data_IF_914963759490
#
_entry.id   IF_914963759490
#
_cell.length_a   1.000
_cell.length_b   1.000
_cell.length_c   1.000
_cell.angle_alpha   90.00
_cell.angle_beta   90.00
_cell.angle_gamma   90.00
#
_symmetry.space_group_name_H-M   'P 1'
#
loop_
_entity.id
_entity.type
_entity.pdbx_description
1 polymer ?
#
# COMPACT_ATOMS: atom_id res chain seq x y z
N UNK A 1 40.92 -36.24 -1.38
CA UNK A 1 40.59 -35.57 -0.19
C UNK A 1 41.06 -34.01 0.16
N UNK A 2 42.37 -33.64 0.16
CA UNK A 2 42.68 -32.02 -0.35
C UNK A 2 41.90 -31.14 -0.97
N UNK A 3 41.52 -31.35 -2.41
CA UNK A 3 40.33 -30.65 -3.17
C UNK A 3 39.31 -30.61 -2.93
N UNK A 4 38.45 -31.56 -2.08
CA UNK A 4 37.30 -31.69 -1.32
C UNK A 4 37.23 -30.55 -0.27
N UNK A 5 38.42 -30.44 0.41
CA UNK A 5 38.18 -29.51 1.54
C UNK A 5 38.76 -27.65 1.19
N UNK A 6 39.56 -27.93 0.00
CA UNK A 6 39.74 -26.70 -0.77
C UNK A 6 38.56 -26.07 -1.07
N UNK A 7 37.69 -26.85 -1.73
CA UNK A 7 36.16 -26.42 -2.17
C UNK A 7 35.42 -26.00 -1.23
N UNK A 8 35.08 -26.56 -0.11
CA UNK A 8 34.41 -26.48 0.69
C UNK A 8 35.29 -24.93 1.94
N UNK A 9 35.88 -24.91 1.59
CA UNK A 9 36.34 -23.72 2.54
C UNK A 9 36.20 -22.69 1.17
N UNK A 10 36.15 -22.47 -0.04
CA UNK A 10 36.19 -21.71 -0.71
C UNK A 10 34.66 -20.99 -1.17
N UNK A 11 33.67 -22.04 -0.73
CA UNK A 11 32.38 -22.02 -0.39
C UNK A 11 32.13 -21.11 0.98
N UNK A 12 32.57 -21.73 1.54
CA UNK A 12 32.66 -20.69 2.52
C UNK A 12 32.51 -19.64 3.08
N UNK A 13 33.80 -19.40 2.60
CA UNK A 13 34.33 -17.74 1.93
C UNK A 13 33.76 -17.04 1.13
N UNK A 14 32.91 -17.38 0.19
CA UNK A 14 31.77 -16.98 -0.64
C UNK A 14 30.33 -16.72 0.04
N UNK A 15 30.16 -17.42 0.57
CA UNK A 15 29.14 -17.15 1.66
C UNK A 15 29.20 -15.77 3.10
N UNK A 16 30.40 -16.11 3.26
CA UNK A 16 30.64 -15.30 4.78
C UNK A 16 30.81 -13.46 3.52
N UNK A 17 31.59 -14.07 2.12
CA UNK A 17 31.22 -12.29 1.63
C UNK A 17 29.57 -11.78 1.63
N UNK A 18 28.69 -12.95 0.82
CA UNK A 18 27.70 -12.44 0.59
C UNK A 18 27.00 -12.03 2.04
N UNK A 19 27.00 -12.49 2.95
CA UNK A 19 27.05 -11.83 4.38
C UNK A 19 27.00 -10.51 4.64
N UNK A 20 28.96 -10.64 4.38
CA UNK A 20 28.73 -9.18 4.91
C UNK A 20 28.52 -7.89 3.86
N UNK A 21 28.56 -7.97 2.80
CA UNK A 21 27.42 -7.16 1.54
C UNK A 21 25.76 -6.98 2.12
N UNK A 22 25.83 -8.12 2.32
CA UNK A 22 24.14 -8.13 2.94
C UNK A 22 23.89 -7.17 4.53
N UNK A 23 25.14 -7.30 5.30
CA UNK A 23 24.80 -5.99 6.25
C UNK A 23 25.48 -5.15 5.84
N UNK A 24 26.34 -4.54 4.72
CA UNK A 24 26.64 -3.35 4.64
C UNK A 24 25.67 -2.96 3.81
N UNK A 25 24.36 -3.17 2.75
CA UNK A 25 23.67 -2.85 2.17
C UNK A 25 22.57 -2.87 2.96
N UNK A 26 22.02 -3.47 3.78
CA UNK A 26 21.17 -3.52 5.12
C UNK A 26 21.26 -2.25 6.27
N UNK A 27 22.80 -1.93 6.35
CA UNK A 27 23.05 -0.79 7.48
C UNK A 27 23.33 0.45 6.24
N UNK A 28 23.37 0.45 4.84
CA UNK A 28 22.87 1.43 4.13
C UNK A 28 21.74 1.75 3.96
N UNK A 29 20.89 0.61 4.06
CA UNK A 29 19.53 1.22 4.06
C UNK A 29 18.63 1.83 5.23
N UNK A 30 19.18 1.19 6.73
CA UNK A 30 18.72 2.17 7.80
C UNK A 30 19.29 3.34 8.14
N UNK A 31 20.63 3.23 7.74
CA UNK A 31 21.54 4.63 7.18
C UNK A 31 20.56 5.45 6.52
N UNK A 32 19.68 5.37 5.43
CA UNK A 32 18.74 5.68 4.67
C UNK A 32 17.68 6.44 5.42
N UNK A 33 17.01 5.37 6.30
CA UNK A 33 15.80 5.68 7.06
C UNK A 33 15.90 6.50 8.05
N UNK A 34 17.26 6.75 8.48
CA UNK A 34 17.53 7.53 9.67
C UNK A 34 17.78 8.92 9.16
N UNK A 35 17.36 9.14 8.10
CA UNK A 35 17.63 10.51 7.70
C UNK A 35 16.17 11.33 7.37
N UNK A 36 14.82 10.49 7.87
CA UNK A 36 14.01 10.86 7.42
C UNK A 36 12.84 10.43 9.02
N UNK A 37 13.43 9.18 9.64
CA UNK A 37 12.97 8.98 10.79
C UNK A 37 12.87 9.67 11.81
N UNK A 38 11.94 9.93 13.07
CA UNK A 38 12.54 10.33 14.26
C UNK A 38 12.67 9.03 14.85
N UNK A 39 14.41 9.61 14.75
CA UNK A 39 14.61 8.84 15.91
C UNK A 39 14.99 8.92 17.37
N UNK A 40 14.18 10.36 17.96
CA UNK A 40 14.25 10.24 19.15
C UNK A 40 12.70 9.87 19.74
N UNK A 41 11.99 9.32 19.03
CA UNK A 41 10.72 8.72 19.40
C UNK A 41 10.87 7.41 19.52
N UNK A 42 11.58 7.00 18.32
CA UNK A 42 11.79 5.38 18.03
C UNK A 42 13.20 5.07 18.12
N UNK A 43 14.27 4.88 18.40
CA UNK A 43 15.74 4.36 18.38
C UNK A 43 15.84 4.06 16.96
N UNK A 44 17.17 4.56 16.27
CA UNK A 44 17.48 3.54 14.85
C UNK A 44 17.62 2.11 15.27
N UNK A 45 18.50 1.62 16.40
CA UNK A 45 18.37 -0.04 16.85
C UNK A 45 17.11 -0.38 17.08
N UNK A 46 16.25 -0.01 17.36
CA UNK A 46 14.95 -0.71 17.45
C UNK A 46 14.45 -0.79 16.36
N UNK A 47 14.03 -0.17 15.67
CA UNK A 47 14.35 0.30 14.14
C UNK A 47 14.82 -0.97 13.00
N UNK A 48 15.86 -0.93 13.41
CA UNK A 48 16.30 -2.32 12.58
C UNK A 48 16.27 -3.48 13.38
N UNK A 49 16.04 -3.99 14.58
CA UNK A 49 16.21 -4.79 14.99
C UNK A 49 14.02 -5.34 14.56
N UNK A 50 13.52 -4.30 14.45
CA UNK A 50 12.09 -4.61 14.15
C UNK A 50 11.96 -4.86 12.56
N UNK A 51 12.72 -4.66 11.92
CA UNK A 51 13.14 -4.20 10.28
C UNK A 51 13.67 -6.19 10.10
N UNK A 52 14.29 -6.47 11.03
CA UNK A 52 15.21 -7.63 11.03
C UNK A 52 14.54 -8.93 11.19
N UNK A 53 13.59 -8.61 12.04
CA UNK A 53 12.20 -9.54 12.80
C UNK A 53 11.32 -9.49 11.85
N UNK A 54 11.08 -8.73 10.73
CA UNK A 54 9.41 -8.57 9.73
C UNK A 54 10.13 -9.26 8.71
N UNK A 55 11.46 -8.96 8.12
CA UNK A 55 12.19 -10.05 7.15
C UNK A 55 12.29 -11.33 7.23
N UNK A 56 12.88 -11.63 8.42
CA UNK A 56 12.70 -13.21 9.22
C UNK A 56 11.24 -13.46 8.88
N UNK A 57 10.19 -12.92 9.16
CA UNK A 57 8.85 -13.48 9.37
C UNK A 57 8.43 -13.47 8.27
N UNK A 58 8.53 -12.85 7.02
CA UNK A 58 8.42 -13.10 5.78
C UNK A 58 9.15 -13.69 4.94
N UNK A 59 10.02 -13.94 5.21
CA UNK A 59 11.12 -14.55 4.33
C UNK A 59 11.71 -13.62 3.18
N UNK A 60 11.80 -12.37 3.66
CA UNK A 60 12.42 -11.83 2.17
C UNK A 60 13.24 -10.70 2.85
N UNK A 61 14.28 -10.17 1.93
CA UNK A 61 15.23 -9.15 2.74
C UNK A 61 15.08 -8.48 3.46
N UNK A 62 15.99 -7.93 4.12
CA UNK A 62 15.94 -7.24 5.35
C UNK A 62 16.02 -5.25 4.95
N UNK A 63 16.46 -5.51 3.18
CA UNK A 63 16.63 -4.32 2.35
C UNK A 63 15.65 -4.16 2.44
N UNK A 64 14.72 -4.71 1.88
CA UNK A 64 13.10 -4.59 1.23
C UNK A 64 12.51 -4.50 1.82
N UNK A 65 12.42 -4.84 3.52
CA UNK A 65 11.61 -4.05 4.41
C UNK A 65 12.26 -2.83 4.92
N UNK A 66 13.28 -2.56 5.00
CA UNK A 66 13.66 -1.27 5.27
C UNK A 66 13.69 0.34 3.91
N UNK A 67 13.80 -0.44 3.19
CA UNK A 67 12.94 0.59 1.80
C UNK A 67 12.02 0.72 1.95
N UNK A 68 11.18 -0.27 1.89
CA UNK A 68 9.37 -0.21 2.60
C UNK A 68 8.99 0.91 3.94
N UNK A 69 9.90 0.59 4.69
CA UNK A 69 9.72 1.57 5.78
C UNK A 69 10.29 3.00 5.54
N UNK A 70 10.95 3.07 4.71
CA UNK A 70 11.50 4.28 4.05
C UNK A 70 10.28 5.41 3.25
N UNK A 71 9.70 4.49 2.71
CA UNK A 71 8.79 4.82 1.61
C UNK A 71 7.27 5.42 2.26
N UNK A 72 6.92 4.34 3.90
CA UNK A 72 6.14 4.71 4.68
C UNK A 72 6.27 6.03 5.28
N UNK A 73 7.11 6.07 6.00
CA UNK A 73 7.82 7.58 6.57
C UNK A 73 7.84 8.79 5.61
N UNK A 74 8.32 8.53 3.95
CA UNK A 74 8.46 9.53 3.57
C UNK A 74 6.64 10.13 3.02
N UNK A 75 6.23 8.94 2.77
CA UNK A 75 4.92 9.13 2.59
C UNK A 75 3.43 9.82 3.69
N UNK A 76 4.34 10.08 4.86
CA UNK A 76 3.75 10.50 6.14
C UNK A 76 3.16 10.46 7.30
N UNK A 77 3.76 8.75 7.03
CA UNK A 77 3.43 8.04 8.09
C UNK A 77 4.24 7.81 9.38
N UNK A 78 3.46 7.58 10.46
CA UNK A 78 4.55 7.90 11.48
C UNK A 78 5.52 7.05 11.84
N UNK A 79 7.06 7.01 12.29
CA UNK A 79 7.81 6.41 12.43
C UNK A 79 7.56 5.14 13.45
N UNK A 80 7.01 5.18 14.10
CA UNK A 80 6.52 4.15 15.03
C UNK A 80 5.80 3.27 14.49
N UNK A 81 4.69 3.22 13.24
CA UNK A 81 4.32 2.67 12.46
C UNK A 81 5.10 2.25 11.54
N UNK A 82 6.43 2.79 10.75
CA UNK A 82 6.44 2.22 9.72
C UNK A 82 6.72 1.01 9.66
N UNK A 83 7.34 0.28 10.25
CA UNK A 83 7.97 -1.14 10.28
C UNK A 83 6.70 -2.16 10.67
N UNK A 84 6.02 -2.04 10.89
CA UNK A 84 4.90 -2.96 10.69
C UNK A 84 3.72 -2.45 9.62
N UNK A 85 3.97 -1.12 9.29
CA UNK A 85 3.46 -0.69 8.07
C UNK A 85 4.44 -1.46 6.67
N UNK A 86 5.35 -1.48 6.86
CA UNK A 86 6.18 -1.43 5.48
C UNK A 86 5.32 -3.62 5.29
N UNK A 87 6.07 -4.22 6.81
CA UNK A 87 5.49 -5.65 6.74
C UNK A 87 4.04 -6.10 6.01
N UNK A 88 3.11 -5.09 6.34
CA UNK A 88 1.98 -5.35 5.77
C UNK A 88 2.19 -4.65 3.71
N UNK A 89 2.60 -3.91 3.70
CA UNK A 89 2.73 -3.71 2.26
C UNK A 89 3.30 -4.85 2.31
N UNK A 90 4.18 -5.34 2.03
CA UNK A 90 5.18 -6.57 1.67
C UNK A 90 4.15 -7.57 1.43
N UNK A 91 3.35 -7.78 2.52
CA UNK A 91 2.22 -8.76 2.10
C UNK A 91 1.54 -8.77 0.95
N UNK A 92 0.87 -7.65 1.55
CA UNK A 92 -0.02 -7.24 0.04
C UNK A 92 0.65 -7.22 -1.54
N UNK A 93 2.11 -6.65 -1.46
CA UNK A 93 2.81 -6.74 -2.33
C UNK A 93 2.77 -8.65 -3.10
N UNK A 94 3.24 -9.19 -2.20
CA UNK A 94 3.23 -10.94 -2.18
C UNK A 94 2.48 -11.47 -3.10
N UNK A 95 0.91 -10.97 -1.87
CA UNK A 95 -0.04 -11.75 -2.44
C UNK A 95 -0.86 -10.97 -3.68
N UNK A 96 -0.40 -9.57 -3.98
CA UNK A 96 -0.95 -9.07 -5.02
C UNK A 96 -0.54 -9.21 -6.37
N UNK A 97 0.73 -9.98 -6.12
CA UNK A 97 1.82 -10.01 -7.58
C UNK A 97 2.51 -8.69 -7.96
N UNK A 98 2.66 -7.40 -6.71
CA UNK A 98 3.41 -6.38 -7.17
C UNK A 98 4.40 -5.37 -6.06
N UNK A 99 5.19 -4.59 -6.20
CA UNK A 99 5.91 -4.73 -5.76
C UNK A 99 5.73 -3.66 -4.07
N UNK A 100 6.91 -4.03 -3.28
CA UNK A 100 6.45 -3.46 -2.26
C UNK A 100 6.15 -2.06 -1.72
N UNK A 101 6.88 -1.12 -3.14
CA UNK A 101 6.88 0.57 -2.50
C UNK A 101 5.24 0.41 -3.48
N UNK A 102 4.90 0.05 -4.39
CA UNK A 102 3.50 0.32 -5.05
C UNK A 102 2.29 0.17 -3.81
N UNK A 103 2.71 -1.50 -3.59
CA UNK A 103 2.03 -1.74 -2.37
C UNK A 103 1.52 -0.73 -0.95
N UNK A 104 2.93 0.44 -0.36
CA UNK A 104 2.89 1.26 0.11
C UNK A 104 2.20 2.19 -0.46
N UNK A 105 2.34 2.73 -2.27
CA UNK A 105 1.92 3.81 -2.13
C UNK A 105 -0.16 3.35 -2.03
N UNK A 106 -0.54 2.76 -2.68
CA UNK A 106 -1.98 2.47 -2.59
C UNK A 106 -2.41 2.43 -1.15
N UNK A 107 -2.13 1.89 -0.34
CA UNK A 107 -1.82 1.75 0.93
C UNK A 107 -2.19 3.43 1.63
N UNK A 108 -0.96 3.90 1.96
CA UNK A 108 -0.70 5.67 2.16
C UNK A 108 -1.51 6.28 1.64
N UNK A 109 -2.01 6.19 0.17
CA UNK A 109 -3.28 6.98 -0.34
C UNK A 109 -3.85 6.82 0.18
N UNK A 110 -4.88 5.96 0.24
CA UNK A 110 -6.09 5.50 0.79
C UNK A 110 -6.18 5.61 2.71
N UNK A 111 -5.21 5.58 3.50
CA UNK A 111 -5.57 6.16 4.69
C UNK A 111 -5.39 7.39 4.86
N UNK A 112 -4.52 7.99 3.96
CA UNK A 112 -4.73 9.27 3.95
C UNK A 112 -5.58 10.12 3.31
N UNK A 113 -6.35 9.82 2.40
CA UNK A 113 -7.63 10.23 1.59
C UNK A 113 -8.61 9.91 2.77
N UNK A 114 -8.92 8.56 3.30
CA UNK A 114 -9.86 8.65 4.43
C UNK A 114 -9.59 8.80 6.01
N UNK A 115 -8.67 9.34 6.24
CA UNK A 115 -7.86 9.97 7.40
C UNK A 115 -8.14 8.87 8.37
N UNK A 116 -7.22 7.44 7.59
CA UNK A 116 -7.35 6.30 8.29
C UNK A 116 -5.50 6.43 9.36
N UNK A 117 -5.91 5.82 10.82
CA UNK A 117 -4.54 5.72 11.32
C UNK A 117 -3.76 4.31 10.37
N UNK A 118 -2.69 4.19 11.06
CA UNK A 118 -1.84 3.22 10.12
C UNK A 118 -2.18 1.66 10.59
N UNK A 119 -2.94 1.52 11.44
CA UNK A 119 -3.38 0.21 12.34
C UNK A 119 -4.48 -0.28 11.27
N UNK A 120 -4.98 0.42 10.46
CA UNK A 120 -6.36 0.40 9.18
C UNK A 120 -5.81 -0.15 8.50
N UNK A 121 -4.29 -0.15 7.98
CA UNK A 121 -3.35 -0.90 6.96
C UNK A 121 -3.70 -2.23 6.24
N UNK A 122 -3.83 -3.11 7.32
CA UNK A 122 -4.45 -4.90 7.26
C UNK A 122 -5.54 -4.50 6.53
N UNK A 123 -6.47 -3.87 7.47
CA UNK A 123 -8.04 -3.95 6.87
C UNK A 123 -8.07 -3.75 5.21
N UNK A 124 -7.69 -2.80 4.91
CA UNK A 124 -7.19 -2.06 3.51
C UNK A 124 -6.41 -2.94 2.57
N UNK A 125 -5.35 -3.33 3.40
CA UNK A 125 -4.68 -4.58 2.20
C UNK A 125 -5.84 -5.67 2.04
N UNK A 126 -6.19 -6.33 3.40
CA UNK A 126 -7.50 -7.57 2.53
C UNK A 126 -8.65 -7.38 1.73
N UNK A 127 -9.00 -5.60 1.75
CA UNK A 127 -9.75 -5.21 0.90
C UNK A 127 -9.88 -5.26 -0.61
N UNK A 128 -8.54 -5.02 -0.73
CA UNK A 128 -7.93 -4.96 -2.11
C UNK A 128 -7.46 -6.38 -2.27
N UNK A 129 -7.05 -7.10 -1.58
CA UNK A 129 -6.68 -8.51 -1.80
C UNK A 129 -8.14 -9.27 -2.70
N UNK A 130 -9.07 -9.22 -1.75
CA UNK A 130 -10.34 -9.36 -2.13
C UNK A 130 -11.20 -8.64 -3.55
N UNK A 131 -10.68 -7.51 -3.52
CA UNK A 131 -11.22 -6.74 -5.21
C UNK A 131 -10.49 -7.75 -6.31
N UNK A 132 -9.24 -8.18 -6.19
CA UNK A 132 -8.16 -8.56 -6.93
C UNK A 132 -8.86 -9.95 -7.17
N UNK A 133 -9.32 -10.88 -6.27
CA UNK A 133 -9.86 -12.47 -6.04
C UNK A 133 -11.28 -12.22 -6.58
N UNK A 134 -12.37 -11.23 -6.24
CA UNK A 134 -13.34 -11.20 -6.99
C UNK A 134 -13.49 -10.40 -8.60
N UNK A 135 -12.72 -9.39 -8.48
CA UNK A 135 -12.35 -9.27 -9.51
C UNK A 135 -11.23 -9.97 -11.07
N UNK A 136 -11.47 -9.56 -11.99
CA UNK A 136 -10.93 -9.68 -13.42
C UNK A 136 -9.30 -8.68 -12.90
N UNK A 137 -8.65 -8.17 -12.05
CA UNK A 137 -7.72 -7.12 -11.91
C UNK A 137 -6.64 -7.60 -10.68
N UNK A 138 -5.69 -7.12 -10.70
CA UNK A 138 -4.54 -7.56 -9.84
C UNK A 138 -4.34 -5.65 -8.78
N UNK A 139 -3.29 -6.35 -7.58
CA UNK A 139 -3.34 -5.26 -6.93
C UNK A 139 -2.08 -4.09 -8.01
N UNK A 140 -1.29 -4.09 -8.63
CA UNK A 140 -0.96 -3.47 -9.01
C UNK A 140 -1.44 -2.16 -10.09
N UNK A 141 -2.59 -3.20 -10.60
CA UNK A 141 -3.45 -2.32 -11.83
C UNK A 141 -4.44 -1.49 -10.70
N UNK A 142 -4.79 -2.13 -9.62
CA UNK A 142 -5.94 -1.27 -8.55
C UNK A 142 -4.96 0.11 -8.04
N UNK A 143 -3.72 -0.02 -7.64
CA UNK A 143 -2.74 0.54 -7.09
C UNK A 143 -2.70 2.17 -8.22
N UNK A 144 -2.31 1.73 -9.75
CA UNK A 144 -1.98 2.75 -10.62
C UNK A 144 -3.38 2.93 -10.90
N UNK A 145 -4.73 2.96 -10.91
CA UNK A 145 -5.85 2.81 -11.08
C UNK A 145 -6.62 3.31 -10.27
N UNK A 146 -7.33 2.88 -9.22
CA UNK A 146 -7.64 3.30 -8.14
C UNK A 146 -7.47 4.00 -7.19
N UNK A 147 -6.10 4.42 -7.27
CA UNK A 147 -5.75 5.51 -6.25
C UNK A 147 -5.66 6.89 -6.82
N UNK A 148 -6.31 6.82 -8.77
CA UNK A 148 -6.82 8.04 -8.73
C UNK A 148 -8.40 8.53 -8.58
N UNK A 149 -9.01 7.27 -8.04
CA UNK A 149 -10.49 7.62 -7.68
C UNK A 149 -10.78 7.82 -6.13
N UNK A 150 -9.78 6.91 -5.47
CA UNK A 150 -9.81 7.19 -4.17
C UNK A 150 -10.01 8.01 -3.14
N UNK A 151 -8.88 9.57 -3.55
CA UNK A 151 -9.29 10.93 -2.97
C UNK A 151 -10.61 11.51 -3.35
N UNK A 152 -11.20 11.28 -4.61
CA UNK A 152 -12.14 11.72 -4.92
C UNK A 152 -13.89 10.83 -4.28
N UNK A 153 -13.76 9.33 -4.06
CA UNK A 153 -14.32 8.65 -3.41
C UNK A 153 -14.46 8.90 -1.96
N UNK A 154 -13.42 9.33 -0.98
CA UNK A 154 -13.24 9.88 0.23
C UNK A 154 -14.12 11.28 0.24
N UNK A 155 -13.62 12.29 -0.79
CA UNK A 155 -14.56 14.28 -0.45
C UNK A 155 -15.81 13.96 -0.82
N UNK A 156 -16.02 12.54 -1.71
CA UNK A 156 -17.81 13.06 -1.36
C UNK A 156 -18.44 11.50 -0.02
N UNK A 157 -17.58 10.90 0.49
CA UNK A 157 -18.05 10.30 2.03
C UNK A 157 -18.41 9.00 1.06
N UNK A 158 -18.03 8.65 -0.05
CA UNK A 158 -18.01 6.74 -0.59
C UNK A 158 -17.28 6.04 0.29
N UNK A 159 -17.55 5.17 0.55
CA UNK A 159 -16.42 4.12 1.69
C UNK A 159 -16.21 2.89 0.73
N UNK A 160 -14.88 3.23 1.50
CA UNK A 160 -13.92 2.37 0.40
C UNK A 160 -14.23 0.87 -0.09
N UNK A 161 -15.12 0.04 1.15
CA UNK A 161 -15.56 -0.78 0.66
C UNK A 161 -16.53 -0.83 -0.63
N UNK A 162 -17.32 -0.20 -0.85
CA UNK A 162 -18.38 0.29 -2.00
C UNK A 162 -17.37 0.57 -2.86
N UNK A 163 -16.62 1.31 -2.70
CA UNK A 163 -15.47 1.31 -4.35
C UNK A 163 -15.01 0.11 -4.81
N UNK A 164 -14.37 -0.76 -3.56
CA UNK A 164 -13.58 -1.83 -3.54
C UNK A 164 -14.71 -2.66 -4.34
N UNK A 165 -15.82 -2.85 -3.90
CA UNK A 165 -16.87 -3.54 -4.48
C UNK A 165 -17.34 -3.50 -6.05
N UNK A 166 -17.33 -1.53 -6.38
CA UNK A 166 -17.55 -1.89 -7.64
C UNK A 166 -17.06 -2.04 -8.67
N UNK A 167 -15.31 -2.03 -8.54
CA UNK A 167 -13.90 -2.29 -9.04
C UNK A 167 -14.20 -3.92 -9.40
N UNK A 168 -14.19 -4.47 -7.90
CA UNK A 168 -14.66 -5.81 -8.34
C UNK A 168 -16.02 -6.54 -9.16
N UNK A 169 -16.86 -5.74 -9.25
CA UNK A 169 -18.15 -6.47 -10.12
C UNK A 169 -17.94 -5.49 -11.79
N UNK A 170 -16.99 -4.26 -11.88
CA UNK A 170 -17.08 -4.23 -12.94
C UNK A 170 -16.20 -4.80 -13.48
N UNK A 171 -14.90 -5.16 -13.06
CA UNK A 171 -13.89 -6.28 -13.56
C UNK A 171 -14.23 -7.19 -13.99
N UNK A 172 -15.11 -7.92 -13.04
CA UNK A 172 -15.72 -9.10 -13.29
C UNK A 172 -16.34 -9.38 -14.50
N UNK A 173 -16.92 -8.50 -14.75
CA UNK A 173 -17.66 -8.56 -15.95
C UNK A 173 -17.08 -7.95 -17.01
N UNK A 174 -15.99 -7.87 -16.94
CA UNK A 174 -14.93 -7.44 -18.45
C UNK A 174 -14.71 -5.98 -18.85
N UNK A 175 -15.12 -4.82 -17.74
CA UNK A 175 -14.18 -3.71 -17.67
C UNK A 175 -13.39 -3.56 -16.94
N UNK A 176 -12.31 -3.42 -18.20
CA UNK A 176 -10.67 -2.99 -17.73
C UNK A 176 -10.86 -2.16 -16.59
N UNK A 177 -9.97 -2.19 -15.44
CA UNK A 177 -9.53 -1.39 -14.30
C UNK A 177 -9.91 0.27 -14.78
N UNK A 178 -8.45 0.40 -15.41
CA UNK A 178 -8.67 1.60 -15.98
C UNK A 178 -9.87 2.19 -16.87
N UNK A 179 -10.80 1.12 -16.93
CA UNK A 179 -11.98 2.01 -17.81
C UNK A 179 -13.03 2.74 -16.41
N UNK A 180 -13.01 0.75 -16.02
CA UNK A 180 -13.90 1.31 -14.30
C UNK A 180 -13.11 2.35 -13.57
N UNK A 181 -12.08 2.45 -13.62
CA UNK A 181 -11.75 4.20 -13.02
C UNK A 181 -12.24 5.43 -13.24
N UNK A 182 -12.33 5.46 -14.80
CA UNK A 182 -12.97 6.54 -15.82
C UNK A 182 -14.37 6.91 -15.27
N UNK A 183 -14.90 5.62 -15.09
CA UNK A 183 -16.06 5.24 -15.17
C UNK A 183 -17.32 6.35 -13.57
N UNK A 184 -15.84 5.32 -12.72
CA UNK A 184 -16.57 5.59 -11.58
C UNK A 184 -16.31 7.46 -10.73
N UNK A 185 -15.07 7.51 -11.91
CA UNK A 185 -14.63 9.53 -11.65
C UNK A 185 -15.44 9.89 -11.79
N UNK A 186 -16.16 9.51 -13.20
CA UNK A 186 -16.94 10.36 -13.81
C UNK A 186 -18.36 10.46 -13.23
N UNK A 187 -18.82 9.84 -12.77
CA UNK A 187 -20.26 9.35 -12.03
C UNK A 187 -20.20 10.11 -10.73
N UNK A 188 -18.63 9.93 -9.89
CA UNK A 188 -18.86 10.68 -8.45
C UNK A 188 -18.62 12.20 -8.78
N UNK A 189 -18.14 12.57 -9.87
CA UNK A 189 -17.78 14.06 -9.75
C UNK A 189 -19.25 15.00 -10.25
N UNK A 190 -20.28 14.00 -11.46
CA UNK A 190 -21.39 14.16 -12.30
C UNK A 190 -22.48 14.22 -10.99
N UNK A 191 -22.07 13.33 -10.07
CA UNK A 191 -23.05 13.59 -8.90
C UNK A 191 -23.01 14.45 -7.59
N UNK A 192 -21.53 14.29 -7.48
CA UNK A 192 -21.11 15.35 -6.53
C UNK A 192 -21.26 17.23 -7.18
N UNK A 193 -21.42 17.46 -7.93
CA UNK A 193 -21.05 18.68 -8.52
C UNK A 193 -22.88 19.22 -8.58
N UNK A 194 -23.26 19.91 -7.79
CA UNK A 194 -24.63 20.37 -8.20
C UNK A 194 -24.96 21.08 -9.20
N UNK A 195 -23.96 21.82 -9.32
CA UNK A 195 -24.10 22.73 -11.19
C UNK A 195 -24.18 21.61 -11.54
N UNK A 196 -24.01 19.99 -11.95
CA UNK A 196 -24.15 19.44 -13.10
C UNK A 196 -26.04 18.78 -13.22
N UNK A 197 -26.01 18.31 -14.10
CA UNK A 197 -27.16 17.95 -14.53
C UNK A 197 -27.81 17.16 -13.30
N UNK A 198 -26.83 15.77 -13.43
CA UNK A 198 -27.52 14.80 -12.04
C UNK A 198 -27.35 15.91 -10.95
N UNK A 199 -26.18 15.95 -10.44
CA UNK A 199 -26.37 16.43 -9.20
C UNK A 199 -26.96 17.50 -8.76
N UNK A 200 -27.78 18.22 -9.48
CA UNK A 200 -28.46 19.29 -9.56
C UNK A 200 -30.13 18.50 -9.34
N UNK A 201 -30.17 17.60 -9.91
CA UNK A 201 -31.56 17.05 -10.33
C UNK A 201 -31.33 15.82 -8.67
N UNK A 202 -30.43 15.54 -8.36
CA UNK A 202 -30.32 15.29 -6.69
C UNK A 202 -30.45 15.99 -5.73
N UNK A 203 -30.33 16.71 -5.80
CA UNK A 203 -30.56 17.98 -4.85
C UNK A 203 -31.65 18.43 -5.11
N UNK A 204 -32.44 18.86 -5.71
CA UNK A 204 -33.77 19.03 -5.72
C UNK A 204 -34.75 17.99 -5.67
N UNK A 205 -34.51 17.11 -5.52
CA UNK A 205 -35.54 15.56 -5.42
C UNK A 205 -35.04 15.17 -3.99
N UNK A 206 -34.11 15.48 -3.53
CA UNK A 206 -33.82 15.01 -1.98
C UNK A 206 -33.49 16.26 -0.98
N UNK A 207 -33.55 17.48 -1.44
CA UNK A 207 -33.24 18.43 -0.71
C UNK A 207 -31.93 18.21 -0.13
N UNK A 208 -30.74 17.59 -0.51
CA UNK A 208 -29.28 17.29 -0.17
C UNK A 208 -28.72 17.04 -1.18
N UNK A 209 -27.10 17.61 -1.38
CA UNK A 209 -26.14 17.01 -2.35
C UNK A 209 -25.64 15.95 -2.14
N UNK A 210 -25.20 15.05 -2.71
CA UNK A 210 -24.68 13.56 -2.57
C UNK A 210 -23.68 13.30 -1.56
N UNK A 211 -22.55 14.16 -1.14
CA UNK A 211 -22.09 14.58 0.07
C UNK A 211 -22.46 13.87 1.08
N UNK A 212 -24.09 14.50 1.53
CA UNK A 212 -24.40 14.71 2.41
C UNK A 212 -25.13 13.79 2.75
N UNK A 213 -26.04 13.16 1.66
CA UNK A 213 -26.53 11.30 1.32
C UNK A 213 -25.93 10.35 1.48
N UNK A 214 -24.39 9.92 1.01
CA UNK A 214 -23.72 9.56 1.56
C UNK A 214 -23.11 9.46 2.55
N UNK A 215 -22.89 10.21 3.62
CA UNK A 215 -22.98 10.35 5.09
C UNK A 215 -23.81 9.84 5.66
N UNK A 216 -25.16 9.85 5.32
CA UNK A 216 -26.33 9.45 6.08
C UNK A 216 -26.51 7.38 6.01
N UNK A 217 -26.01 7.11 5.20
CA UNK A 217 -25.70 5.65 4.48
C UNK A 217 -26.64 5.29 3.74
#
# INVERSE_FOLDING_TARGET
AAAGVQQAVSEIKEKLLECRDAAEQFEAGMAKVSTIADTSAVPLETLSNDVIKVSSDLGVAATDIADAAYNTISAGQKTADAVQFAGTSTKLAIGGFTEASTAVDILTTTLNAYNLEADQAEHVSDMLITTQNLGKTVVADLATNMGRVIPVAAAYNVQMDNLSSAYAVMTANGIATSETTTYLKAMLNELGDTGSTVGGILEEQTGKNFAALTKEG
#
